data_IF_636127841324
#
_entry.id   IF_636127841324
#
_cell.length_a   1.000
_cell.length_b   1.000
_cell.length_c   1.000
_cell.angle_alpha   90.00
_cell.angle_beta   90.00
_cell.angle_gamma   90.00
#
_symmetry.space_group_name_H-M   'P 1'
#
loop_
_entity.id
_entity.type
_entity.pdbx_description
1 polymer ?
#
# COMPACT_ATOMS: atom_id res chain seq x y z
N UNK A 1 -25.64 31.68 -53.65
CA UNK A 1 -24.75 32.63 -53.27
C UNK A 1 -24.79 33.97 -52.54
N UNK A 2 -25.97 34.38 -53.24
CA UNK A 2 -26.51 35.74 -53.18
C UNK A 2 -26.63 36.36 -51.66
N UNK A 3 -27.81 35.32 -51.24
CA UNK A 3 -28.63 35.56 -49.94
C UNK A 3 -27.62 35.52 -48.48
N UNK A 4 -26.63 34.71 -48.53
CA UNK A 4 -25.19 34.59 -47.36
C UNK A 4 -24.54 35.72 -47.78
N UNK A 5 -23.95 36.51 -48.72
CA UNK A 5 -23.54 37.94 -48.29
C UNK A 5 -24.18 38.73 -47.80
N UNK A 6 -25.21 39.12 -48.68
CA UNK A 6 -26.79 39.85 -47.96
C UNK A 6 -26.64 40.15 -46.40
N UNK A 7 -26.54 38.94 -46.20
CA UNK A 7 -26.98 38.55 -44.28
C UNK A 7 -25.67 39.22 -44.04
N UNK A 8 -24.59 39.09 -43.98
CA UNK A 8 -23.10 39.26 -43.58
C UNK A 8 -23.17 40.74 -43.16
N UNK A 9 -23.36 41.73 -45.17
CA UNK A 9 -23.36 42.98 -44.75
C UNK A 9 -24.28 43.83 -44.03
N UNK A 10 -25.24 43.04 -44.00
CA UNK A 10 -26.55 43.34 -42.36
C UNK A 10 -26.12 43.44 -41.30
N UNK A 11 -25.23 42.39 -40.92
CA UNK A 11 -24.62 42.26 -40.18
C UNK A 11 -23.46 43.30 -39.79
N UNK A 12 -22.60 43.39 -40.58
CA UNK A 12 -21.38 44.32 -40.56
C UNK A 12 -21.79 45.61 -40.47
N UNK A 13 -23.38 46.04 -40.76
CA UNK A 13 -23.36 47.69 -40.50
C UNK A 13 -24.24 48.01 -39.40
N UNK A 14 -24.09 46.55 -38.12
CA UNK A 14 -24.39 46.48 -37.04
C UNK A 14 -23.29 47.04 -36.17
N UNK A 15 -22.40 48.34 -36.26
CA UNK A 15 -21.80 48.71 -34.66
C UNK A 15 -22.40 49.56 -33.79
N UNK A 16 -21.83 48.21 -32.76
CA UNK A 16 -22.18 48.46 -31.24
C UNK A 16 -21.41 49.91 -31.08
N UNK A 17 -22.70 50.82 -30.52
CA UNK A 17 -22.29 51.95 -29.76
C UNK A 17 -20.72 52.11 -29.41
N UNK A 18 -19.95 52.77 -29.47
CA UNK A 18 -18.43 52.88 -28.76
C UNK A 18 -18.99 53.16 -27.17
N UNK A 19 -19.79 54.14 -26.84
CA UNK A 19 -20.17 54.22 -25.34
C UNK A 19 -21.05 52.80 -24.51
N UNK A 20 -21.55 52.45 -25.80
CA UNK A 20 -22.14 50.77 -24.95
C UNK A 20 -21.05 49.93 -24.86
N UNK A 21 -20.05 49.66 -25.61
CA UNK A 21 -19.18 48.67 -25.50
C UNK A 21 -18.16 49.25 -24.10
N UNK A 22 -17.92 50.45 -23.79
CA UNK A 22 -17.42 51.40 -22.76
C UNK A 22 -18.14 50.80 -21.43
N UNK A 23 -19.02 50.84 -21.47
CA UNK A 23 -20.15 50.86 -19.92
C UNK A 23 -20.12 49.09 -20.23
N UNK A 24 -20.30 48.48 -21.27
CA UNK A 24 -20.12 47.03 -20.65
C UNK A 24 -19.02 46.75 -20.02
N UNK A 25 -17.93 47.12 -20.56
CA UNK A 25 -16.55 46.69 -20.70
C UNK A 25 -16.08 47.22 -18.72
N UNK A 26 -16.53 48.50 -18.67
CA UNK A 26 -16.16 49.38 -16.82
C UNK A 26 -17.11 48.22 -16.48
N UNK A 27 -18.29 47.41 -16.26
CA UNK A 27 -19.31 46.88 -15.87
C UNK A 27 -18.43 45.27 -15.43
N UNK A 28 -17.83 44.94 -16.46
CA UNK A 28 -17.15 43.50 -15.99
C UNK A 28 -15.73 43.76 -15.40
N UNK A 29 -15.52 44.23 -15.99
CA UNK A 29 -13.77 45.16 -15.04
C UNK A 29 -14.47 45.18 -13.50
N UNK A 30 -15.31 45.62 -13.37
CA UNK A 30 -16.09 46.04 -12.22
C UNK A 30 -16.42 44.63 -11.20
N UNK A 31 -17.06 44.09 -12.11
CA UNK A 31 -17.70 42.98 -11.26
C UNK A 31 -16.71 40.96 -11.26
N UNK A 32 -15.71 41.32 -12.30
CA UNK A 32 -14.44 40.40 -12.52
C UNK A 32 -13.38 40.85 -10.91
N UNK A 33 -13.55 42.04 -10.61
CA UNK A 33 -12.36 42.24 -9.20
C UNK A 33 -13.11 42.12 -8.20
N UNK A 34 -14.44 41.60 -8.19
CA UNK A 34 -15.66 41.81 -6.62
C UNK A 34 -15.58 40.47 -7.10
N UNK A 35 -14.70 39.38 -7.21
CA UNK A 35 -14.83 37.87 -6.66
C UNK A 35 -13.85 37.30 -5.97
N UNK A 36 -12.94 38.07 -5.58
CA UNK A 36 -11.99 37.62 -5.05
C UNK A 36 -11.60 38.28 -3.18
N UNK A 37 -12.85 37.92 -2.87
CA UNK A 37 -12.54 38.26 -1.46
C UNK A 37 -11.43 37.36 -0.80
N UNK A 38 -10.39 37.98 -0.20
CA UNK A 38 -9.20 36.79 0.08
C UNK A 38 -10.12 36.20 1.48
N UNK A 39 -9.59 34.96 1.23
CA UNK A 39 -10.31 34.01 2.09
C UNK A 39 -9.87 34.96 3.60
N UNK A 40 -10.23 34.65 4.48
CA UNK A 40 -10.11 35.38 6.15
C UNK A 40 -8.97 34.26 6.48
N UNK A 41 -8.14 35.07 6.92
CA UNK A 41 -6.72 34.36 7.62
C UNK A 41 -6.70 33.83 8.47
N UNK A 42 -8.29 33.54 9.35
CA UNK A 42 -8.38 32.46 10.31
C UNK A 42 -9.02 31.47 9.48
N UNK A 43 -9.33 30.96 7.83
CA UNK A 43 -9.96 30.08 7.24
C UNK A 43 -8.60 29.30 7.21
N UNK A 44 -7.39 29.92 6.69
CA UNK A 44 -6.23 29.44 6.07
C UNK A 44 -5.71 28.70 7.17
N UNK A 45 -5.90 29.15 8.42
CA UNK A 45 -5.58 27.89 9.44
C UNK A 45 -6.25 27.26 10.34
N UNK A 46 -7.59 27.16 9.51
CA UNK A 46 -8.39 26.39 9.91
C UNK A 46 -7.96 24.67 8.55
N UNK A 47 -7.70 25.41 7.24
CA UNK A 47 -7.36 24.51 6.47
C UNK A 47 -6.29 23.72 6.80
N UNK A 48 -5.49 24.34 7.46
CA UNK A 48 -3.89 23.83 7.26
C UNK A 48 -3.98 22.97 8.33
N UNK A 49 -4.46 23.22 9.52
CA UNK A 49 -5.42 22.35 10.90
C UNK A 49 -6.20 20.92 10.56
N UNK A 50 -6.65 20.82 9.74
CA UNK A 50 -7.68 19.97 9.42
C UNK A 50 -6.70 19.58 7.97
N UNK A 51 -5.94 19.48 7.49
CA UNK A 51 -4.99 18.64 6.84
C UNK A 51 -4.04 17.83 7.79
N UNK A 52 -3.51 18.57 8.77
CA UNK A 52 -2.51 18.08 9.82
C UNK A 52 -3.22 16.91 10.36
N UNK A 53 -4.21 16.77 10.69
CA UNK A 53 -5.03 16.17 11.49
C UNK A 53 -5.41 14.97 10.56
N UNK A 54 -5.97 15.04 9.28
CA UNK A 54 -6.03 14.09 8.14
C UNK A 54 -4.64 13.29 8.01
N UNK A 55 -3.47 14.34 7.85
CA UNK A 55 -1.84 13.36 7.82
C UNK A 55 -1.62 12.86 9.05
N UNK A 56 -1.84 13.33 10.26
CA UNK A 56 -1.87 12.43 11.43
C UNK A 56 -2.31 10.88 11.64
N UNK A 57 -4.31 11.32 11.38
CA UNK A 57 -5.30 10.15 11.39
C UNK A 57 -4.56 8.80 10.11
N UNK A 58 -4.31 8.89 8.94
CA UNK A 58 -3.98 8.71 7.81
C UNK A 58 -2.75 7.78 8.58
N UNK A 59 -1.71 8.59 9.02
CA UNK A 59 -0.19 7.90 9.20
C UNK A 59 -0.55 6.66 10.28
N UNK A 60 -0.99 6.90 11.34
CA UNK A 60 -0.93 6.28 12.75
C UNK A 60 -1.82 5.24 12.10
N UNK A 61 -3.30 5.26 11.31
CA UNK A 61 -4.21 4.04 11.55
C UNK A 61 -3.19 3.36 9.66
N UNK A 62 -2.56 4.15 9.31
CA UNK A 62 -1.98 3.08 8.09
C UNK A 62 -0.59 2.26 8.85
N UNK A 63 0.24 2.86 10.10
CA UNK A 63 0.99 2.18 10.59
C UNK A 63 0.50 1.52 11.62
N UNK A 64 -0.94 1.48 11.84
CA UNK A 64 -1.42 0.49 12.67
C UNK A 64 -2.27 -0.94 11.94
N UNK A 65 -2.93 -0.64 10.98
CA UNK A 65 -2.92 -2.05 10.04
C UNK A 65 -1.69 -2.41 9.60
N UNK A 66 -0.53 -2.04 8.95
CA UNK A 66 0.47 -2.55 8.62
C UNK A 66 1.29 -3.42 9.87
N UNK A 67 0.97 -3.10 10.99
CA UNK A 67 1.63 -4.17 11.78
C UNK A 67 1.07 -5.14 12.63
N UNK A 68 -0.57 -4.81 12.27
CA UNK A 68 -1.36 -5.63 12.38
C UNK A 68 -0.89 -7.18 11.80
N UNK A 69 -1.01 -7.96 12.44
CA UNK A 69 -0.55 -9.53 12.04
C UNK A 69 -2.11 -10.12 11.59
N UNK A 70 -2.09 -11.20 10.38
CA UNK A 70 -3.60 -11.31 9.61
C UNK A 70 -3.06 -12.88 9.88
N UNK A 71 -1.81 -13.43 9.66
CA UNK A 71 -1.63 -14.75 9.78
C UNK A 71 -0.17 -15.00 10.89
N UNK A 72 -0.27 -15.95 11.23
CA UNK A 72 1.20 -16.79 11.84
C UNK A 72 1.62 -17.84 11.13
N UNK A 73 2.96 -18.09 10.64
CA UNK A 73 3.36 -19.25 10.34
C UNK A 73 4.56 -19.70 11.19
N UNK A 74 3.96 -21.10 11.32
CA UNK A 74 5.19 -21.89 12.34
C UNK A 74 6.08 -22.80 11.47
N UNK A 75 7.36 -22.82 11.76
CA UNK A 75 8.08 -23.64 10.69
C UNK A 75 8.65 -24.10 12.07
N UNK A 76 8.64 -25.58 12.17
CA UNK A 76 9.52 -26.69 13.35
C UNK A 76 10.39 -27.25 13.02
N UNK A 77 11.30 -27.12 12.82
CA UNK A 77 12.44 -27.94 12.49
C UNK A 77 13.53 -28.48 13.33
N UNK A 78 12.92 -28.24 14.60
CA UNK A 78 14.02 -27.59 15.91
C UNK A 78 15.61 -27.54 15.19
N UNK A 79 15.28 -26.03 15.06
CA UNK A 79 14.58 -24.62 15.61
C UNK A 79 13.18 -24.19 15.26
N UNK A 80 12.62 -24.33 16.52
CA UNK A 80 10.56 -23.87 15.63
C UNK A 80 10.94 -22.25 15.68
N UNK A 81 10.72 -21.82 14.39
CA UNK A 81 10.33 -19.99 14.47
C UNK A 81 9.11 -19.58 14.14
N UNK A 82 8.60 -18.69 14.28
CA UNK A 82 7.41 -18.21 13.79
C UNK A 82 7.23 -16.62 13.18
N UNK A 83 6.82 -16.51 11.72
CA UNK A 83 6.65 -15.70 11.26
C UNK A 83 5.45 -15.09 11.05
N UNK A 84 5.22 -13.56 11.61
CA UNK A 84 3.77 -12.86 11.73
C UNK A 84 3.72 -12.07 10.42
N UNK A 85 2.87 -12.34 9.64
CA UNK A 85 2.32 -11.98 8.75
C UNK A 85 1.21 -11.37 8.25
N UNK A 86 1.50 -10.07 7.87
CA UNK A 86 0.13 -8.80 7.74
C UNK A 86 -0.73 -9.86 6.67
N UNK A 87 -1.51 -8.63 6.18
CA UNK A 87 -2.39 -9.06 5.05
C UNK A 87 -1.78 -8.27 3.29
N UNK A 88 -0.86 -8.13 3.56
CA UNK A 88 -0.05 -7.77 2.44
C UNK A 88 0.69 -8.91 2.17
N UNK A 89 1.05 -10.02 2.91
CA UNK A 89 1.99 -11.25 2.82
C UNK A 89 3.11 -11.12 3.07
N UNK A 90 3.83 -9.57 3.96
CA UNK A 90 4.91 -9.64 4.60
C UNK A 90 4.80 -9.61 5.88
N UNK A 91 6.35 -10.43 6.04
CA UNK A 91 6.59 -10.05 7.71
C UNK A 91 6.56 -9.26 8.11
N UNK A 92 5.76 -9.32 9.37
CA UNK A 92 5.89 -8.05 10.73
C UNK A 92 6.78 -8.16 11.44
N UNK A 93 6.73 -9.51 12.33
CA UNK A 93 7.20 -10.01 13.34
C UNK A 93 7.78 -11.37 13.27
N UNK A 94 9.06 -11.72 13.86
CA UNK A 94 9.11 -12.84 13.95
C UNK A 94 9.96 -13.16 15.48
N UNK A 95 9.61 -14.61 15.81
CA UNK A 95 9.81 -15.15 17.15
C UNK A 95 10.03 -16.20 16.99
N UNK A 96 10.91 -16.89 18.01
CA UNK A 96 12.14 -17.74 17.96
C UNK A 96 11.57 -18.65 19.29
N UNK A 97 12.21 -19.83 19.50
CA UNK A 97 11.69 -20.89 21.00
C UNK A 97 13.05 -21.49 20.78
N UNK A 98 13.66 -21.33 22.03
CA UNK A 98 14.93 -21.44 22.19
C UNK A 98 15.92 -20.67 21.32
N UNK A 99 17.29 -21.46 22.00
CA UNK A 99 18.72 -20.61 22.17
C UNK A 99 19.19 -20.74 20.19
N UNK A 100 18.57 -21.97 19.73
CA UNK A 100 19.11 -22.48 18.18
C UNK A 100 18.20 -21.54 17.12
N UNK A 101 17.54 -21.18 17.55
CA UNK A 101 16.05 -20.40 16.71
C UNK A 101 17.43 -19.00 16.93
N UNK A 102 17.10 -18.24 18.01
CA UNK A 102 18.12 -16.89 18.17
C UNK A 102 19.27 -16.64 17.13
N UNK A 103 19.72 -18.06 16.85
CA UNK A 103 21.31 -17.95 16.10
C UNK A 103 20.62 -17.94 14.90
N UNK A 104 19.53 -19.14 14.17
CA UNK A 104 19.33 -19.00 13.38
C UNK A 104 18.83 -17.19 12.71
N UNK A 105 17.93 -16.28 13.42
CA UNK A 105 18.01 -15.17 12.89
C UNK A 105 18.84 -14.10 13.31
N UNK A 106 19.57 -14.23 14.38
CA UNK A 106 20.82 -13.35 14.93
C UNK A 106 21.45 -12.58 13.23
N UNK A 107 21.68 -13.86 11.96
CA UNK A 107 22.36 -13.36 11.18
C UNK A 107 21.53 -12.92 9.58
N UNK A 108 20.43 -13.44 10.26
CA UNK A 108 18.42 -13.33 9.13
C UNK A 108 18.00 -11.64 9.20
N UNK A 109 17.61 -10.83 8.21
CA UNK A 109 16.82 -9.37 8.90
C UNK A 109 15.51 -10.51 7.63
N UNK A 110 14.61 -10.79 8.21
CA UNK A 110 12.93 -11.55 7.73
C UNK A 110 12.36 -10.11 7.59
N UNK A 111 11.95 -9.32 8.65
CA UNK A 111 11.10 -8.33 8.50
C UNK A 111 11.00 -7.45 7.58
N UNK A 112 9.74 -7.08 7.11
CA UNK A 112 9.28 -6.22 5.87
C UNK A 112 9.64 -6.99 4.41
N UNK A 113 10.06 -8.30 4.48
CA UNK A 113 10.09 -8.85 3.53
C UNK A 113 8.59 -9.65 3.07
N UNK A 114 8.40 -9.92 1.77
CA UNK A 114 7.34 -11.47 1.49
C UNK A 114 8.02 -12.34 2.22
N UNK A 115 6.51 -13.12 2.24
CA UNK A 115 6.72 -14.44 2.99
C UNK A 115 7.59 -15.49 2.14
N UNK A 116 7.48 -15.39 1.10
CA UNK A 116 8.09 -16.09 0.33
C UNK A 116 9.22 -15.93 0.09
N UNK A 117 9.89 -15.19 0.14
CA UNK A 117 11.72 -14.14 0.00
C UNK A 117 11.85 -14.31 1.46
N UNK A 118 11.41 -14.02 2.21
CA UNK A 118 11.52 -14.81 3.95
C UNK A 118 11.54 -15.52 4.46
N UNK A 119 10.80 -16.90 3.25
CA UNK A 119 11.41 -18.41 3.52
C UNK A 119 12.25 -18.65 2.89
N UNK A 120 12.52 -18.60 1.63
CA UNK A 120 13.55 -18.70 0.82
C UNK A 120 15.14 -18.38 1.52
N UNK A 121 15.45 -17.06 1.85
CA UNK A 121 16.13 -16.61 2.55
C UNK A 121 16.48 -17.68 4.19
N UNK A 122 15.47 -18.01 4.58
CA UNK A 122 15.82 -18.98 6.00
C UNK A 122 16.02 -19.98 5.77
N UNK A 123 14.91 -21.20 4.66
CA UNK A 123 15.59 -22.09 4.00
C UNK A 123 17.26 -22.34 3.69
N UNK A 124 17.76 -20.93 2.79
CA UNK A 124 19.09 -21.18 2.18
C UNK A 124 19.69 -20.82 3.55
N UNK A 125 19.66 -20.50 4.33
CA UNK A 125 20.45 -19.96 5.53
C UNK A 125 21.52 -20.98 6.03
N UNK A 126 22.81 -20.80 6.34
CA UNK A 126 23.60 -22.23 6.21
C UNK A 126 23.07 -22.73 7.75
N UNK A 127 22.83 -21.64 8.60
CA UNK A 127 22.40 -21.87 9.67
C UNK A 127 21.03 -23.05 9.69
N UNK A 128 19.88 -22.50 9.40
CA UNK A 128 18.73 -23.68 8.53
C UNK A 128 19.66 -25.07 8.18
N UNK A 129 20.40 -24.74 7.22
CA UNK A 129 20.75 -26.12 6.14
C UNK A 129 21.37 -27.06 7.40
N UNK A 130 21.66 -26.83 8.19
CA UNK A 130 22.71 -27.93 9.58
C UNK A 130 21.91 -28.56 10.00
N UNK A 131 20.50 -28.10 10.27
CA UNK A 131 19.46 -28.79 10.53
C UNK A 131 18.37 -30.17 9.41
N UNK A 132 18.44 -29.36 8.80
CA UNK A 132 17.79 -29.89 7.48
C UNK A 132 18.36 -31.30 7.08
N UNK A 133 20.10 -30.69 6.99
CA UNK A 133 20.65 -32.34 6.69
C UNK A 133 20.44 -33.30 7.54
N UNK A 134 19.74 -33.26 8.53
CA UNK A 134 19.65 -34.59 9.62
C UNK A 134 18.35 -35.44 9.82
N UNK A 135 17.74 -35.99 8.33
CA UNK A 135 16.21 -36.64 8.24
C UNK A 135 15.29 -35.61 9.36
N UNK A 136 15.83 -34.29 9.67
CA UNK A 136 14.77 -33.33 9.98
C UNK A 136 13.01 -33.64 9.80
N UNK A 137 12.25 -34.22 10.52
CA UNK A 137 10.68 -33.38 10.10
C UNK A 137 10.84 -31.96 10.10
N UNK A 138 9.97 -31.77 8.83
CA UNK A 138 9.64 -29.95 8.52
C UNK A 138 8.08 -29.85 8.55
N UNK A 139 7.92 -29.68 9.68
CA UNK A 139 6.35 -29.29 10.10
C UNK A 139 5.83 -28.17 9.58
N UNK A 140 5.40 -27.32 8.99
CA UNK A 140 4.87 -25.96 8.50
C UNK A 140 3.44 -25.86 9.16
N UNK A 141 2.93 -24.85 10.50
CA UNK A 141 1.82 -24.53 10.63
C UNK A 141 0.98 -23.37 10.34
N UNK A 142 0.11 -23.01 9.58
CA UNK A 142 -0.51 -22.16 9.22
C UNK A 142 -1.91 -21.43 9.77
N UNK A 143 -1.42 -20.52 10.68
CA UNK A 143 -2.66 -19.81 11.64
C UNK A 143 -3.23 -18.92 11.47
N UNK A 144 -4.63 -18.71 10.78
CA UNK A 144 -4.90 -17.24 10.09
C UNK A 144 -5.64 -16.57 11.38
N UNK A 145 -5.59 -15.49 11.55
CA UNK A 145 -6.56 -14.34 12.38
C UNK A 145 -7.63 -14.13 11.39
N UNK A 146 -7.52 -13.56 10.35
CA UNK A 146 -8.20 -12.68 9.56
C UNK A 146 -8.79 -13.96 8.48
N UNK A 147 -10.18 -13.68 8.07
CA UNK A 147 -10.99 -14.94 7.14
C UNK A 147 -10.95 -14.33 5.80
N UNK A 148 -9.58 -13.66 5.02
CA UNK A 148 -9.88 -13.60 4.28
C UNK A 148 -9.11 -14.92 3.65
N UNK A 149 -9.92 -15.51 2.37
CA UNK A 149 -9.63 -16.87 2.18
C UNK A 149 -8.59 -16.70 0.59
N UNK A 150 -8.63 -15.38 0.15
CA UNK A 150 -7.78 -15.46 -0.37
C UNK A 150 -6.38 -15.32 -0.60
N UNK A 151 -6.09 -14.40 0.70
CA UNK A 151 -4.38 -14.45 1.60
C UNK A 151 -4.34 -16.50 2.27
N UNK A 152 -5.34 -16.63 2.38
CA UNK A 152 -5.15 -18.17 2.85
C UNK A 152 -4.87 -19.17 1.93
N UNK A 153 -5.60 -18.76 0.33
CA UNK A 153 -5.30 -19.64 -0.94
C UNK A 153 -3.77 -19.64 -1.47
N UNK A 154 -3.31 -18.52 -1.52
CA UNK A 154 -1.77 -18.08 -1.31
C UNK A 154 -0.88 -18.53 -0.47
N UNK A 155 -1.08 -18.12 0.29
CA UNK A 155 0.13 -18.65 1.59
C UNK A 155 -0.10 -19.92 1.76
N UNK A 156 -1.46 -21.18 1.40
CA UNK A 156 -1.54 -22.59 1.61
C UNK A 156 -0.44 -23.20 0.21
N UNK A 157 -0.80 -22.23 -0.41
CA UNK A 157 0.18 -22.90 -2.03
C UNK A 157 1.38 -22.96 -1.99
N UNK A 158 1.96 -21.70 -1.17
CA UNK A 158 3.00 -21.42 -0.81
C UNK A 158 3.95 -22.68 -0.03
N UNK A 159 3.07 -22.99 1.39
CA UNK A 159 3.41 -23.90 2.02
C UNK A 159 3.40 -24.85 1.66
N UNK A 160 2.75 -25.45 0.93
CA UNK A 160 2.59 -26.60 -0.26
C UNK A 160 3.80 -27.27 -0.95
N UNK A 161 4.27 -25.91 -1.62
CA UNK A 161 5.37 -25.50 -2.73
C UNK A 161 6.83 -26.16 -1.96
N UNK A 162 6.73 -25.62 -0.62
CA UNK A 162 7.60 -25.49 0.18
C UNK A 162 8.36 -26.89 1.00
N UNK A 163 6.94 -27.52 1.10
CA UNK A 163 7.11 -29.12 1.37
C UNK A 163 7.51 -29.72 0.54
N UNK A 164 6.81 -29.71 -1.11
CA UNK A 164 7.38 -30.23 -1.90
C UNK A 164 9.15 -30.58 -1.95
N UNK A 165 9.63 -28.78 -1.87
CA UNK A 165 10.82 -28.58 -2.27
C UNK A 165 11.71 -29.28 -1.16
N UNK A 166 11.26 -29.20 0.04
CA UNK A 166 12.01 -29.83 1.04
C UNK A 166 11.60 -31.88 1.10
N UNK A 167 11.00 -31.76 0.56
CA UNK A 167 10.60 -33.44 0.01
C UNK A 167 11.56 -33.97 -1.22
N UNK A 168 12.06 -33.36 -1.77
CA UNK A 168 12.57 -33.59 -3.04
C UNK A 168 13.61 -34.58 -3.49
N UNK A 169 13.50 -35.10 -2.50
CA UNK A 169 14.62 -36.38 -2.22
C UNK A 169 12.92 -37.89 -1.32
N UNK A 170 12.41 -38.72 -2.17
CA UNK A 170 11.75 -39.55 -1.69
C UNK A 170 10.63 -39.18 -0.75
N UNK A 171 9.85 -39.18 -1.39
CA UNK A 171 8.56 -39.96 -1.18
C UNK A 171 8.08 -41.21 -0.83
N UNK A 172 7.97 -41.81 -0.44
CA UNK A 172 7.67 -43.46 -0.17
C UNK A 172 6.92 -43.50 -0.82
#
# INVERSE_FOLDING_TARGET
MRVKQSIHDAFDTVSCDEVLKGRTCEYVIKHMHRSRKPAPRRMKWAVSLACLLLFATSGLGGYSLYYTEAAVISIDVNPSIELDINRWGKVVDQTTYGEESETVLQSLSLKHLEYEEARALLLASDAMQQYLKKDALVSITLETKDRDLKMLSSLQECVDTALMQCHGTKCP
#
